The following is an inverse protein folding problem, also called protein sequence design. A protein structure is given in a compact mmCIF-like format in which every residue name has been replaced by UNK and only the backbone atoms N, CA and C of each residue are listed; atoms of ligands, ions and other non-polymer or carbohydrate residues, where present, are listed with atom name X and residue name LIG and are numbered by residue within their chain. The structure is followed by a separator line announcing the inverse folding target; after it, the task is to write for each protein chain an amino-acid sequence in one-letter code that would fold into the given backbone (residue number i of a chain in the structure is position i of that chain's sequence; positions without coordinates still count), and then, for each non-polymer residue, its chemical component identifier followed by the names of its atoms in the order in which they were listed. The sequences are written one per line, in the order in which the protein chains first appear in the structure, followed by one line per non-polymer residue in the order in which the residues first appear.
data_IF_894620192105
#
_entry.id   IF_894620192105
#
_cell.length_a   1.000
_cell.length_b   1.000
_cell.length_c   1.000
_cell.angle_alpha   90.00
_cell.angle_beta   90.00
_cell.angle_gamma   90.00
#
_symmetry.space_group_name_H-M   'P 1'
#
loop_
_entity.id
_entity.type
_entity.pdbx_description
1 polymer ?
#
# COMPACT_ATOMS: atom_id res chain seq x y z
N UNK A 1 -18.45 -15.83 1.16
CA UNK A 1 -17.26 -15.56 2.43
C UNK A 1 -16.44 -14.47 2.31
N UNK A 2 -16.61 -13.46 2.81
CA UNK A 2 -15.37 -12.80 2.93
C UNK A 2 -14.30 -13.00 3.71
N UNK A 3 -13.41 -11.69 3.73
CA UNK A 3 -12.19 -11.88 4.56
C UNK A 3 -12.55 -11.34 5.56
N UNK A 4 -12.24 -11.76 6.71
CA UNK A 4 -12.33 -11.34 8.19
C UNK A 4 -11.30 -10.58 8.19
N UNK A 5 -11.97 -9.09 9.04
CA UNK A 5 -10.76 -7.77 9.11
C UNK A 5 -9.53 -8.38 10.22
N UNK A 6 -9.62 -9.23 11.12
CA UNK A 6 -8.47 -10.34 11.82
C UNK A 6 -8.13 -11.11 10.70
N UNK A 7 -8.44 -12.01 9.65
CA UNK A 7 -7.61 -12.16 8.65
C UNK A 7 -6.68 -11.61 8.21
N UNK A 8 -6.97 -10.13 7.16
CA UNK A 8 -6.78 -9.64 6.78
C UNK A 8 -5.69 -8.84 7.13
N UNK A 9 -5.83 -8.23 8.66
CA UNK A 9 -4.72 -7.35 9.70
C UNK A 9 -3.45 -8.33 9.64
N UNK A 10 -3.68 -9.81 9.53
CA UNK A 10 -2.99 -10.71 10.09
C UNK A 10 -2.13 -10.72 8.90
N UNK A 11 -3.13 -10.73 7.54
CA UNK A 11 -1.99 -11.13 6.02
C UNK A 11 -1.35 -9.46 5.78
N UNK A 12 -1.97 -8.60 6.67
CA UNK A 12 -1.24 -6.96 6.21
C UNK A 12 0.22 -7.18 7.12
N UNK A 13 0.82 -7.62 7.99
CA UNK A 13 0.73 -7.78 9.52
C UNK A 13 1.01 -6.32 10.07
N UNK A 14 -0.55 -6.44 10.41
CA UNK A 14 -0.61 -5.02 11.28
C UNK A 14 -1.60 -5.60 12.33
N UNK A 15 -1.99 -5.03 13.53
CA UNK A 15 -2.90 -5.29 14.32
C UNK A 15 -4.51 -4.80 13.97
N UNK A 16 -5.49 -5.75 14.29
CA UNK A 16 -6.62 -5.23 13.89
C UNK A 16 -7.18 -4.28 14.20
N UNK A 17 -6.59 -3.35 15.47
CA UNK A 17 -7.28 -2.15 15.97
C UNK A 17 -6.25 -0.87 15.02
N UNK A 18 -5.44 -1.78 14.39
CA UNK A 18 -5.10 -0.39 13.25
C UNK A 18 -5.58 -0.38 12.13
N UNK A 19 -6.20 -1.71 11.31
CA UNK A 19 -6.96 -1.44 10.62
C UNK A 19 -8.27 -0.39 10.74
N UNK A 20 -9.04 -1.46 11.73
CA UNK A 20 -10.19 -0.40 12.23
C UNK A 20 -10.13 1.23 12.43
N UNK A 21 -8.98 1.37 12.63
CA UNK A 21 -8.61 2.64 12.53
C UNK A 21 -8.33 3.78 11.41
N UNK A 22 -7.92 2.95 10.52
CA UNK A 22 -7.73 3.00 8.72
C UNK A 22 -9.05 2.91 8.09
N UNK A 23 -10.17 1.90 8.28
CA UNK A 23 -11.71 1.78 7.71
C UNK A 23 -12.15 2.94 8.20
N UNK A 24 -12.03 3.41 9.32
CA UNK A 24 -12.65 4.38 10.24
C UNK A 24 -12.47 5.97 9.55
N UNK A 25 -11.53 6.11 8.60
CA UNK A 25 -11.15 7.29 8.69
C UNK A 25 -9.75 7.98 9.98
N UNK A 26 -9.46 7.35 11.06
CA UNK A 26 -8.55 7.80 11.90
C UNK A 26 -7.55 8.39 11.41
N UNK A 27 -6.61 7.33 10.52
CA UNK A 27 -5.55 7.13 10.28
C UNK A 27 -5.45 7.05 8.85
N UNK A 28 -5.05 8.08 7.86
CA UNK A 28 -4.34 7.63 6.63
C UNK A 28 -3.56 6.13 6.24
N UNK A 29 -3.65 5.75 5.61
CA UNK A 29 -3.22 4.54 4.42
C UNK A 29 -2.13 5.59 4.35
N UNK A 30 -0.71 4.15 4.62
CA UNK A 30 0.49 4.47 4.75
C UNK A 30 0.65 3.78 2.90
N UNK A 31 2.06 4.75 2.75
CA UNK A 31 2.41 3.46 1.17
C UNK A 31 2.73 1.93 1.24
N UNK A 32 3.15 1.95 2.52
CA UNK A 32 3.81 0.97 3.04
C UNK A 32 2.42 -0.05 3.00
N UNK A 33 1.43 0.15 3.33
CA UNK A 33 0.65 -0.44 3.36
C UNK A 33 -0.82 -0.62 2.22
N UNK A 34 -0.25 0.04 1.38
CA UNK A 34 -1.15 0.22 0.23
C UNK A 34 -0.10 -0.68 -0.74
N UNK A 35 1.21 -0.93 -0.46
CA UNK A 35 1.57 -1.77 -1.39
C UNK A 35 1.69 -3.19 -0.79
N UNK A 36 1.69 -3.57 0.42
CA UNK A 36 1.13 -4.73 0.70
C UNK A 36 -0.02 -4.98 0.42
N UNK A 37 -1.10 -4.22 0.33
CA UNK A 37 -2.30 -4.76 -0.13
C UNK A 37 -2.56 -4.80 -1.57
N UNK A 38 -1.96 -4.26 -2.32
CA UNK A 38 -2.30 -4.21 -4.01
C UNK A 38 -0.86 -5.97 -4.14
N UNK A 39 -0.04 -6.22 -3.25
CA UNK A 39 1.00 -7.55 -3.51
C UNK A 39 -0.04 -8.65 -2.57
N UNK A 40 -0.57 -8.27 -1.74
CA UNK A 40 -1.39 -9.62 -1.05
C UNK A 40 -2.76 -9.80 -1.82
N UNK A 41 -3.49 -8.81 -2.21
CA UNK A 41 -5.30 -8.65 -2.52
C UNK A 41 -5.03 -8.50 -3.95
N UNK A 42 -4.14 -8.51 -4.84
CA UNK A 42 -3.72 -7.91 -6.19
C UNK A 42 -5.15 -6.21 -6.77
N UNK A 43 -5.19 -5.90 -5.45
CA UNK A 43 -5.69 -4.62 -5.74
C UNK A 43 -5.10 -3.47 -6.66
N UNK A 44 -5.95 -2.54 -7.13
CA UNK A 44 -5.23 -1.42 -7.62
C UNK A 44 -4.61 -0.13 -6.82
N UNK A 45 -3.54 -0.17 -6.42
CA UNK A 45 -3.11 0.98 -5.98
C UNK A 45 -3.73 2.49 -6.54
N UNK A 46 -4.34 2.54 -7.17
CA UNK A 46 -5.10 4.19 -7.59
C UNK A 46 -6.05 3.63 -7.15
N UNK A 47 -6.81 2.46 -6.77
CA UNK A 47 -8.23 2.91 -6.34
C UNK A 47 -8.53 3.03 -4.63
N UNK A 48 -7.03 2.61 -3.99
CA UNK A 48 -6.55 2.85 -2.36
C UNK A 48 -6.34 3.84 -2.29
N UNK A 49 -6.62 5.03 -2.97
CA UNK A 49 -6.13 6.57 -2.84
C UNK A 49 -7.10 7.30 -3.07
N UNK A 50 -8.48 6.96 -2.26
CA UNK A 50 -9.88 7.99 -2.06
C UNK A 50 -9.61 8.84 -1.34
N UNK A 51 -10.52 9.76 -0.94
CA UNK A 51 -11.00 11.15 -0.44
C UNK A 51 -9.46 12.14 0.21
N UNK A 52 -8.43 11.10 0.74
CA UNK A 52 -7.20 11.91 1.36
C UNK A 52 -6.33 11.81 -0.32
N UNK A 53 -6.56 13.31 -0.94
CA UNK A 53 -5.53 14.09 -1.66
C UNK A 53 -3.60 13.65 -0.99
N UNK A 54 -3.20 12.53 -0.70
CA UNK A 54 -2.08 12.52 -0.61
C UNK A 54 -1.58 11.08 -0.86
N UNK A 55 -0.72 10.25 -2.02
CA UNK A 55 0.68 9.73 -1.66
C UNK A 55 0.63 9.66 -3.13
N UNK A 56 0.84 9.83 -4.36
CA UNK A 56 1.07 9.02 -5.27
C UNK A 56 2.79 10.20 -5.39
N UNK A 57 2.57 11.62 -5.45
CA UNK A 57 3.77 12.47 -5.14
C UNK A 57 4.99 11.68 -3.84
N UNK A 58 4.09 11.81 -2.42
CA UNK A 58 4.69 11.33 -1.37
C UNK A 58 5.55 10.07 -1.83
N UNK A 59 4.76 8.71 -2.48
CA UNK A 59 5.47 7.65 -3.19
C UNK A 59 7.18 8.25 -3.47
N UNK A 60 6.21 9.11 -4.96
CA UNK A 60 7.57 9.60 -5.53
C UNK A 60 9.51 10.08 -4.67
N UNK A 61 8.81 11.40 -3.79
CA UNK A 61 9.72 11.24 -2.75
C UNK A 61 10.43 10.39 -1.93
N UNK A 62 9.48 9.20 -1.67
CA UNK A 62 10.34 8.45 -1.05
C UNK A 62 11.08 7.24 -1.97
N UNK A 63 10.48 7.27 -3.52
CA UNK A 63 11.38 6.46 -4.06
C UNK A 63 12.57 6.92 -4.41
N UNK A 64 12.51 8.57 -4.42
CA UNK A 64 13.68 8.96 -4.71
C UNK A 64 14.80 9.33 -3.45
N UNK A 65 14.43 8.75 -2.33
CA UNK A 65 15.47 8.72 -1.58
C UNK A 65 16.50 7.72 -1.80
N UNK A 66 17.83 7.87 -1.91
CA UNK A 66 18.88 7.23 -1.99
C UNK A 66 19.21 6.19 -1.18
N UNK A 67 18.83 6.11 0.20
CA UNK A 67 18.85 4.86 0.59
C UNK A 67 18.31 3.46 0.76
N UNK A 68 17.13 4.04 -0.37
CA UNK A 68 15.88 3.35 -0.68
C UNK A 68 16.17 2.57 -1.85
N UNK A 69 17.65 3.12 -2.78
CA UNK A 69 17.47 2.71 -3.70
C UNK A 69 18.80 1.12 -4.32
N UNK A 70 18.76 0.75 -3.04
CA UNK A 70 19.25 -0.83 -2.86
C UNK A 70 18.39 -2.21 -3.16
N UNK A 71 17.30 -1.82 -2.34
CA UNK A 71 15.62 -2.51 -2.30
C UNK A 71 14.91 -2.40 -3.28
N UNK A 72 14.97 -1.65 -4.41
CA UNK A 72 13.95 -1.19 -5.33
C UNK A 72 13.85 -2.23 -6.77
N UNK A 73 13.16 -3.12 -7.47
CA UNK A 73 12.97 -3.28 -8.65
C UNK A 73 12.91 -2.17 -9.38
N UNK A 74 13.94 -2.22 -10.61
CA UNK A 74 13.88 -0.60 -11.24
C UNK A 74 13.17 -0.20 -12.13
N UNK A 75 12.76 0.80 -12.05
CA UNK A 75 11.65 1.48 -12.96
C UNK A 75 10.63 0.71 -13.87
N UNK A 76 12.02 0.07 -14.90
CA UNK A 76 11.13 -0.94 -15.50
C UNK A 76 10.17 -2.07 -15.34
N UNK A 77 11.00 -2.31 -13.96
CA UNK A 77 10.41 -3.65 -13.57
C UNK A 77 8.78 -3.58 -13.28
N UNK A 78 8.94 -2.45 -12.47
CA UNK A 78 7.50 -1.49 -11.84
C UNK A 78 6.34 -1.59 -12.56
N UNK A 79 7.09 -1.04 -14.12
CA UNK A 79 6.25 -1.06 -15.30
C UNK A 79 5.50 -2.33 -15.59
N UNK A 80 6.44 -3.30 -15.95
CA UNK A 80 6.43 -4.49 -16.20
C UNK A 80 5.32 -5.16 -15.14
N UNK A 81 5.29 -4.80 -14.11
CA UNK A 81 4.16 -5.38 -13.46
C UNK A 81 3.02 -4.74 -13.19
N UNK A 82 2.82 -3.46 -13.96
CA UNK A 82 1.85 -2.95 -14.16
C UNK A 82 0.93 -3.10 -15.54
N UNK A 83 1.40 -3.91 -16.21
CA UNK A 83 1.48 -3.99 -17.88
C UNK A 83 0.77 -5.64 -17.85
N UNK A 84 0.80 -6.80 -16.72
CA UNK A 84 0.91 -7.93 -16.62
C UNK A 84 -0.53 -8.23 -15.38
#
# INVERSE_FOLDING_TARGET
RGLTQTAMAEGLGISPSYLNLIERNQRPLTVQLILKLASVYKVDPHELQGETKGSIAALREAFSDPLLAGELPGDQELIDLAET
#
